data_IF_744800596367
#
_entry.id   IF_744800596367
#
_cell.length_a   1.000
_cell.length_b   1.000
_cell.length_c   1.000
_cell.angle_alpha   90.00
_cell.angle_beta   90.00
_cell.angle_gamma   90.00
#
_symmetry.space_group_name_H-M   'P 1'
#
loop_
_entity.id
_entity.type
_entity.pdbx_description
1 polymer ?
#
# COMPACT_ATOMS: atom_id res chain seq x y z
N UNK A 1 18.39 -1.15 -1.59
CA UNK A 1 18.27 -1.64 -2.87
C UNK A 1 17.25 -1.29 -3.84
N UNK A 2 17.02 -1.16 -4.93
CA UNK A 2 16.77 -0.44 -5.41
C UNK A 2 15.12 -1.77 -5.49
N UNK A 3 13.99 -0.95 -5.42
CA UNK A 3 13.01 -2.10 -5.31
C UNK A 3 12.82 -2.62 -6.44
N UNK A 4 12.72 -4.32 -6.44
CA UNK A 4 12.53 -5.53 -7.51
C UNK A 4 11.55 -5.15 -7.81
N UNK A 5 11.48 -4.34 -9.44
CA UNK A 5 9.97 -4.69 -10.35
C UNK A 5 9.82 -6.09 -10.54
N UNK A 6 8.16 -6.10 -10.50
CA UNK A 6 7.56 -7.39 -10.45
C UNK A 6 7.86 -8.08 -11.60
N UNK A 7 7.93 -9.23 -12.15
CA UNK A 7 7.80 -10.04 -13.44
C UNK A 7 6.28 -9.06 -13.95
N UNK A 8 5.85 -8.27 -14.68
CA UNK A 8 4.24 -8.27 -15.77
C UNK A 8 3.31 -9.22 -15.52
N UNK A 9 4.33 -10.49 -16.45
CA UNK A 9 2.92 -11.50 -16.18
C UNK A 9 2.96 -12.05 -15.01
N UNK A 10 3.29 -12.09 -13.91
CA UNK A 10 2.77 -12.41 -12.39
C UNK A 10 1.92 -11.87 -12.37
N UNK A 11 1.88 -10.36 -12.11
CA UNK A 11 1.27 -9.70 -11.89
C UNK A 11 -0.65 -9.93 -12.73
N UNK A 12 -0.50 -10.10 -13.72
CA UNK A 12 -1.30 -10.11 -14.49
C UNK A 12 -1.87 -11.55 -14.53
N UNK A 13 -0.82 -12.41 -13.91
CA UNK A 13 -2.08 -13.86 -13.94
C UNK A 13 -2.60 -13.33 -11.94
N UNK A 14 -1.87 -13.02 -11.37
CA UNK A 14 -2.37 -13.13 -9.68
C UNK A 14 -4.29 -11.76 -10.39
N UNK A 15 -3.69 -11.13 -11.08
CA UNK A 15 -4.79 -10.28 -11.39
C UNK A 15 -5.93 -10.93 -11.93
N UNK A 16 -5.68 -11.86 -13.06
CA UNK A 16 -6.73 -12.43 -13.81
C UNK A 16 -7.42 -13.65 -12.67
N UNK A 17 -6.46 -13.93 -11.36
CA UNK A 17 -7.18 -15.44 -11.06
C UNK A 17 -7.93 -14.47 -9.68
N UNK A 18 -7.91 -13.21 -9.27
CA UNK A 18 -8.59 -12.36 -8.25
C UNK A 18 -9.84 -12.36 -8.78
N UNK A 19 -9.75 -11.99 -10.69
CA UNK A 19 -10.92 -11.69 -11.59
C UNK A 19 -12.40 -12.72 -11.69
N UNK A 20 -11.44 -13.96 -11.60
CA UNK A 20 -12.29 -15.69 -11.39
C UNK A 20 -12.90 -15.75 -10.57
N UNK A 21 -12.47 -15.11 -9.09
CA UNK A 21 -12.66 -15.42 -8.12
C UNK A 21 -14.06 -14.38 -7.63
N UNK A 22 -14.22 -13.12 -8.56
CA UNK A 22 -14.75 -12.04 -8.41
C UNK A 22 -16.02 -12.51 -9.54
N UNK A 23 -15.90 -13.51 -10.16
CA UNK A 23 -16.68 -13.52 -10.92
C UNK A 23 -17.24 -12.50 -12.37
N UNK A 24 -15.86 -11.97 -12.33
CA UNK A 24 -15.74 -11.26 -13.60
C UNK A 24 -14.39 -11.77 -14.41
N UNK A 25 -14.95 -10.69 -16.03
CA UNK A 25 -13.97 -11.55 -16.99
C UNK A 25 -12.38 -11.26 -16.66
N UNK A 26 -11.56 -11.51 -17.33
CA UNK A 26 -9.70 -11.18 -17.37
C UNK A 26 -9.72 -9.84 -17.64
N UNK A 27 -8.53 -8.97 -17.33
CA UNK A 27 -8.10 -8.29 -17.58
C UNK A 27 -7.87 -7.67 -19.18
N UNK A 28 -9.03 -6.54 -19.57
CA UNK A 28 -8.93 -6.69 -20.96
C UNK A 28 -7.68 -4.98 -21.26
N UNK A 29 -7.20 -4.44 -20.17
CA UNK A 29 -6.85 -3.38 -20.27
C UNK A 29 -5.06 -2.87 -20.46
N UNK A 30 -4.12 -2.09 -20.60
CA UNK A 30 -3.53 -2.14 -21.35
C UNK A 30 -2.24 -2.95 -20.70
N UNK A 31 -1.07 -3.70 -20.91
CA UNK A 31 -0.55 -4.67 -19.86
C UNK A 31 1.02 -4.38 -19.64
N UNK A 32 1.03 -2.43 -19.56
CA UNK A 32 2.02 -1.89 -18.80
C UNK A 32 1.89 -2.28 -17.46
N UNK A 33 3.47 -2.66 -16.93
CA UNK A 33 3.50 -2.49 -15.47
C UNK A 33 2.78 -1.53 -14.81
N UNK A 34 2.84 -0.64 -15.13
CA UNK A 34 1.93 0.53 -13.86
C UNK A 34 0.33 0.25 -14.04
N UNK A 35 0.10 0.00 -15.34
CA UNK A 35 -1.84 -0.44 -15.79
C UNK A 35 -2.10 -1.63 -14.75
N UNK A 36 -1.32 -2.21 -14.46
CA UNK A 36 -1.74 -3.71 -14.31
C UNK A 36 -1.74 -3.42 -13.25
N UNK A 37 0.00 -3.03 -12.15
CA UNK A 37 -0.61 -2.74 -10.62
C UNK A 37 -1.70 -1.55 -10.03
N UNK A 38 -1.69 -0.71 -10.91
CA UNK A 38 -3.15 0.11 -10.81
C UNK A 38 -4.08 -0.89 -11.05
N UNK A 39 -4.41 -1.83 -11.88
CA UNK A 39 -5.85 -2.71 -11.97
C UNK A 39 -5.94 -3.81 -10.91
N UNK A 40 -4.46 -4.28 -10.28
CA UNK A 40 -4.69 -5.29 -8.71
C UNK A 40 -5.35 -4.12 -7.61
N UNK A 41 -4.88 -2.94 -7.49
CA UNK A 41 -5.02 -2.38 -6.36
C UNK A 41 -7.29 -1.67 -6.14
N UNK A 42 -7.17 -1.58 -7.62
CA UNK A 42 -9.21 -1.30 -7.87
C UNK A 42 -10.00 -2.46 -7.80
N UNK A 43 -9.56 -3.84 -8.02
CA UNK A 43 -9.38 -4.94 -8.11
C UNK A 43 -9.01 -5.40 -6.15
N UNK A 44 -8.61 -5.19 -5.94
CA UNK A 44 -8.34 -5.62 -4.33
C UNK A 44 -9.41 -4.87 -3.59
N UNK A 45 -9.34 -3.64 -3.90
CA UNK A 45 -10.51 -2.38 -3.27
C UNK A 45 -11.84 -3.24 -3.45
N UNK A 46 -12.23 -3.89 -4.64
CA UNK A 46 -13.46 -3.83 -5.17
C UNK A 46 -13.83 -5.32 -4.45
N UNK A 47 -12.91 -5.84 -4.26
CA UNK A 47 -12.79 -7.81 -3.58
C UNK A 47 -13.43 -7.41 -1.65
N UNK A 48 -12.31 -6.39 -1.08
CA UNK A 48 -13.07 -5.97 -0.13
C UNK A 48 -13.77 -5.22 0.49
N UNK A 49 -14.63 -4.32 -0.43
CA UNK A 49 -15.87 -4.08 -0.39
C UNK A 49 -17.15 -4.98 -1.03
N UNK A 50 -16.55 -5.76 -1.45
CA UNK A 50 -17.77 -7.14 -1.69
C UNK A 50 -17.50 -8.31 -0.29
N UNK A 51 -16.97 -7.98 0.40
CA UNK A 51 -16.43 -8.88 1.69
C UNK A 51 -16.01 -10.04 1.45
N UNK A 52 -15.25 -9.82 0.36
CA UNK A 52 -14.50 -11.36 0.02
C UNK A 52 -13.32 -11.05 0.24
N UNK A 53 -12.73 -11.49 0.62
CA UNK A 53 -11.24 -11.57 0.99
C UNK A 53 -9.86 -12.00 -0.18
N UNK A 54 -9.20 -10.46 -0.29
CA UNK A 54 -8.34 -11.17 -1.35
C UNK A 54 -7.52 -11.90 -1.33
N UNK A 55 -7.06 -12.54 -2.66
CA UNK A 55 -5.69 -13.64 -2.93
C UNK A 55 -4.48 -12.78 -2.46
N UNK A 56 -3.81 -13.77 -1.86
CA UNK A 56 -2.36 -12.87 -1.14
C UNK A 56 -1.47 -12.44 -1.85
N UNK A 57 -1.44 -12.92 -3.14
CA UNK A 57 -0.28 -12.36 -3.93
C UNK A 57 -0.78 -10.86 -4.92
N UNK A 58 -2.04 -10.65 -5.32
CA UNK A 58 -2.65 -9.26 -5.71
C UNK A 58 -2.68 -8.06 -4.86
N UNK A 59 -3.03 -8.94 -3.34
CA UNK A 59 -2.67 -7.95 -2.01
C UNK A 59 -1.20 -7.34 -2.42
N UNK A 60 -0.41 -7.99 -2.03
CA UNK A 60 0.92 -7.87 -2.19
C UNK A 60 1.41 -7.18 -3.23
N UNK A 61 1.15 -7.17 -4.33
CA UNK A 61 1.52 -6.41 -5.42
C UNK A 61 0.80 -4.80 -5.13
N UNK A 62 -0.76 -4.79 -4.82
CA UNK A 62 -1.38 -3.30 -4.77
C UNK A 62 -0.87 -2.80 -3.43
N UNK A 63 -0.77 -3.41 -2.24
CA UNK A 63 0.29 -2.48 -1.29
C UNK A 63 1.53 -2.21 -1.76
N UNK A 64 2.25 -2.88 -2.09
CA UNK A 64 3.47 -2.62 -2.31
C UNK A 64 3.51 -1.40 -3.29
N UNK A 65 3.15 -1.52 -4.22
CA UNK A 65 3.11 -0.61 -5.27
C UNK A 65 2.19 0.64 -4.89
N UNK A 66 1.77 1.01 -4.02
CA UNK A 66 1.24 2.38 -3.11
C UNK A 66 2.51 2.43 -2.04
N UNK A 67 2.84 1.84 -1.66
CA UNK A 67 4.50 1.73 -0.62
C UNK A 67 5.32 2.88 -1.47
N UNK A 68 5.69 1.90 -2.58
CA UNK A 68 6.72 2.42 -3.45
C UNK A 68 6.43 4.09 -3.86
N UNK A 69 5.01 3.73 -4.51
CA UNK A 69 4.76 5.56 -4.57
C UNK A 69 4.67 6.28 -3.48
N UNK A 70 4.36 6.12 -2.25
CA UNK A 70 5.03 7.02 -1.02
C UNK A 70 6.40 7.45 -1.35
N UNK A 71 6.95 6.37 -0.99
CA UNK A 71 8.51 6.28 -0.70
C UNK A 71 9.20 7.31 -2.05
N UNK A 72 8.65 7.05 -3.44
CA UNK A 72 9.07 7.95 -4.40
C UNK A 72 8.56 9.59 -4.27
N UNK A 73 7.51 10.08 -3.53
CA UNK A 73 6.98 10.74 -3.77
C UNK A 73 7.19 11.75 -2.32
N UNK A 74 8.08 10.82 -1.68
CA UNK A 74 8.38 11.78 -0.52
C UNK A 74 9.92 10.31 0.26
N UNK A 75 10.68 11.06 -0.82
CA UNK A 75 11.94 9.72 0.05
C UNK A 75 12.68 10.07 1.24
N UNK A 76 13.53 9.16 1.85
CA UNK A 76 14.01 9.54 3.15
C UNK A 76 13.94 8.23 3.70
N UNK A 77 14.09 8.20 5.42
CA UNK A 77 14.66 7.08 5.97
C UNK A 77 13.76 7.71 7.27
N UNK A 78 13.44 8.71 7.52
CA UNK A 78 12.76 8.89 8.85
C UNK A 78 11.82 8.38 9.76
N UNK A 79 10.77 7.98 8.44
CA UNK A 79 9.40 6.91 9.13
C UNK A 79 9.44 5.83 8.00
N UNK A 80 9.03 4.97 8.68
CA UNK A 80 9.07 3.65 8.42
C UNK A 80 7.74 3.17 8.23
N UNK A 81 7.35 2.56 7.12
CA UNK A 81 5.39 2.68 6.71
C UNK A 81 6.12 0.63 6.81
N UNK A 82 4.84 0.14 7.44
CA UNK A 82 4.72 -1.88 7.16
C UNK A 82 3.08 -1.61 7.13
N UNK A 83 3.26 -3.01 6.47
CA UNK A 83 1.80 -3.54 6.17
C UNK A 83 1.88 -5.15 5.81
N UNK A 84 2.39 -5.41 7.03
CA UNK A 84 2.43 -6.94 7.49
C UNK A 84 1.42 -7.42 6.61
N UNK A 85 1.76 -8.89 6.40
CA UNK A 85 2.63 -9.44 5.84
C UNK A 85 3.27 -9.37 4.38
N UNK A 86 2.72 -8.25 3.91
CA UNK A 86 2.89 -7.72 2.58
C UNK A 86 4.42 -7.29 2.14
N UNK A 87 4.62 -6.20 2.96
CA UNK A 87 6.10 -5.06 2.55
C UNK A 87 5.97 -4.17 3.48
N UNK A 88 6.97 -3.24 3.65
CA UNK A 88 7.93 -2.36 4.09
C UNK A 88 7.99 -1.28 3.62
N UNK A 89 8.25 -0.42 3.45
CA UNK A 89 9.23 1.07 2.95
C UNK A 89 9.48 1.99 3.65
N UNK A 90 10.73 3.16 3.88
CA UNK A 90 11.24 4.26 4.64
C UNK A 90 10.75 5.03 3.48
N UNK A 91 10.44 6.52 4.31
CA UNK A 91 10.04 7.78 3.40
C UNK A 91 10.43 8.37 4.42
N UNK A 92 10.07 9.83 3.71
CA UNK A 92 10.02 11.03 4.66
C UNK A 92 11.17 11.79 4.96
N UNK A 93 11.80 12.60 4.56
CA UNK A 93 13.38 13.29 4.70
C UNK A 93 13.20 13.80 6.14
N UNK A 94 14.88 13.75 6.85
CA UNK A 94 15.18 14.39 8.12
C UNK A 94 15.64 13.31 8.98
N UNK A 95 16.01 13.95 9.67
CA UNK A 95 16.55 13.45 10.82
C UNK A 95 16.41 11.18 11.41
N UNK A 96 17.63 10.88 11.59
CA UNK A 96 16.96 9.44 11.95
C UNK A 96 16.98 9.62 13.64
N UNK A 97 16.21 8.83 14.27
CA UNK A 97 16.11 8.82 15.90
C UNK A 97 17.03 8.90 16.36
N UNK A 98 17.39 9.43 17.35
CA UNK A 98 18.64 9.23 17.82
C UNK A 98 18.07 8.20 19.12
N UNK A 99 19.14 7.83 20.22
CA UNK A 99 19.21 6.94 21.15
C UNK A 99 18.66 7.55 22.15
N UNK A 100 17.22 6.83 22.46
CA UNK A 100 16.15 7.19 23.42
C UNK A 100 15.17 8.05 22.72
N UNK A 101 14.93 8.27 21.95
CA UNK A 101 13.93 8.98 21.11
C UNK A 101 13.09 6.92 19.94
N UNK A 102 11.40 6.96 20.27
CA UNK A 102 11.05 5.68 19.55
C UNK A 102 11.32 6.32 18.13
N UNK A 103 11.31 5.00 17.36
CA UNK A 103 11.48 5.00 16.16
C UNK A 103 10.30 5.57 15.93
N UNK A 104 10.15 6.22 14.41
CA UNK A 104 9.52 6.83 12.78
C UNK A 104 8.42 5.68 12.72
N UNK A 105 7.51 4.97 12.86
CA UNK A 105 6.87 3.48 12.52
C UNK A 105 5.68 4.28 12.60
N UNK A 106 5.17 3.49 11.21
CA UNK A 106 3.37 3.50 11.27
C UNK A 106 3.43 2.12 10.59
N UNK A 107 2.45 1.73 11.43
CA UNK A 107 2.02 0.00 10.87
C UNK A 107 0.51 0.01 11.07
N UNK A 108 -0.14 -0.77 9.81
CA UNK A 108 -1.54 -0.87 9.65
C UNK A 108 -1.78 -2.34 8.62
N UNK A 109 -3.11 -2.63 8.55
CA UNK A 109 -3.44 -3.83 7.63
C UNK A 109 -3.60 -3.55 6.19
N UNK A 110 -4.02 -4.09 5.06
CA UNK A 110 -3.60 -3.92 4.01
C UNK A 110 -5.09 -3.31 3.76
N UNK A 111 -6.21 -3.44 4.01
CA UNK A 111 -7.39 -2.58 3.65
C UNK A 111 -7.08 -1.02 4.32
N UNK A 112 -6.76 -1.16 5.34
CA UNK A 112 -6.35 0.48 5.67
C UNK A 112 -5.22 1.21 5.12
N UNK A 113 -4.78 0.70 4.86
CA UNK A 113 -3.38 0.84 3.75
C UNK A 113 -4.00 1.42 2.31
N UNK A 114 -4.84 0.90 1.65
CA UNK A 114 -5.10 0.55 0.30
C UNK A 114 -6.14 1.70 0.17
N UNK A 115 -6.91 1.97 1.73
CA UNK A 115 -7.92 3.15 1.33
C UNK A 115 -7.11 4.23 1.54
N UNK A 116 -6.31 4.56 2.74
CA UNK A 116 -5.53 5.60 3.13
C UNK A 116 -4.77 6.34 1.81
N UNK A 117 -4.20 5.32 1.06
CA UNK A 117 -3.06 5.50 -0.17
C UNK A 117 -4.01 6.02 -1.31
N UNK A 118 -4.79 5.56 -1.52
CA UNK A 118 -6.04 5.83 -2.55
C UNK A 118 -7.25 7.16 -2.32
N UNK A 119 -7.07 7.61 -0.71
CA UNK A 119 -7.95 9.01 -0.52
C UNK A 119 -9.46 8.23 -0.26
N UNK A 120 -9.92 7.02 -0.11
CA UNK A 120 -11.22 6.35 0.60
C UNK A 120 -11.37 6.54 2.19
N UNK A 121 -9.88 6.62 3.06
CA UNK A 121 -10.09 6.64 4.23
C UNK A 121 -9.21 8.04 4.55
N UNK A 122 -9.35 9.13 5.00
CA UNK A 122 -8.40 9.90 5.90
C UNK A 122 -7.62 9.53 6.52
N UNK A 123 -6.24 10.20 7.33
CA UNK A 123 -5.76 9.60 8.37
C UNK A 123 -5.79 10.11 9.48
N UNK A 124 -6.96 10.70 9.14
CA UNK A 124 -7.71 11.48 11.06
C UNK A 124 -8.29 10.60 11.40
N UNK A 125 -9.21 9.96 10.56
CA UNK A 125 -10.51 8.95 10.43
C UNK A 125 -9.78 7.15 11.03
N UNK A 126 -8.90 6.98 10.28
CA UNK A 126 -8.33 6.09 10.68
C UNK A 126 -7.67 6.15 11.89
N UNK A 127 -6.87 7.10 12.54
CA UNK A 127 -6.59 7.02 13.52
C UNK A 127 -7.34 7.46 15.02
N UNK A 128 -8.56 8.06 14.19
CA UNK A 128 -9.23 7.69 15.29
C UNK A 128 -9.97 6.74 15.69
N UNK A 129 -10.33 5.88 14.96
CA UNK A 129 -10.74 4.43 14.65
C UNK A 129 -9.53 3.62 15.40
N UNK A 130 -8.47 3.63 15.33
CA UNK A 130 -7.92 2.60 15.78
C UNK A 130 -6.69 1.99 14.95
N UNK A 131 -6.81 2.59 13.70
CA UNK A 131 -6.73 1.50 12.35
C UNK A 131 -5.13 1.37 12.24
N UNK A 132 -4.60 2.28 12.84
CA UNK A 132 -3.20 2.95 12.39
C UNK A 132 -2.22 2.70 14.35
N UNK A 133 -1.22 1.51 14.07
CA UNK A 133 -0.37 1.96 15.25
C UNK A 133 0.61 3.05 14.70
N UNK A 134 0.77 4.34 15.23
CA UNK A 134 1.62 5.44 14.95
C UNK A 134 2.38 5.67 16.13
N UNK A 135 4.00 5.83 15.83
CA UNK A 135 4.82 5.64 16.63
C UNK A 135 6.26 6.92 16.47
N UNK A 136 6.27 7.51 17.29
CA UNK A 136 7.43 9.11 17.14
C UNK A 136 6.88 9.81 16.33
N UNK A 137 7.45 10.86 16.94
CA UNK A 137 6.69 12.14 16.90
C UNK A 137 6.63 12.69 14.72
N UNK A 138 7.16 12.03 14.41
CA UNK A 138 7.60 12.51 12.85
C UNK A 138 6.71 11.19 11.96
N UNK A 139 5.66 10.20 12.91
CA UNK A 139 5.09 9.15 12.19
C UNK A 139 3.74 9.82 11.49
N UNK A 140 3.65 11.15 11.45
CA UNK A 140 2.10 11.48 10.72
C UNK A 140 2.12 11.41 9.16
N UNK A 141 1.36 10.76 8.45
CA UNK A 141 1.63 11.01 6.84
C UNK A 141 0.62 11.39 6.50
N UNK A 142 -0.76 12.28 7.17
CA UNK A 142 -1.47 12.85 6.55
C UNK A 142 -0.71 13.98 5.35
N UNK A 143 -0.07 14.95 5.46
CA UNK A 143 0.28 15.75 4.42
C UNK A 143 0.84 14.61 2.87
N UNK A 144 1.11 13.60 2.97
CA UNK A 144 1.81 12.85 2.34
C UNK A 144 0.75 11.63 1.37
N UNK A 145 -0.30 11.49 2.12
CA UNK A 145 -1.62 10.69 1.69
C UNK A 145 -2.69 11.65 1.18
N UNK A 146 -3.70 10.99 0.11
CA UNK A 146 -3.24 9.89 -0.81
C UNK A 146 -1.82 10.30 -1.57
N UNK A 147 -1.36 8.72 -1.92
CA UNK A 147 -0.58 8.76 -2.54
C UNK A 147 -0.64 8.73 -4.55
N UNK A 148 -0.04 9.91 -5.13
CA UNK A 148 -0.67 9.91 -6.53
C UNK A 148 0.67 9.58 -7.83
#
# INVERSE_FOLDING_TARGET
MPPHKPDPAKVRAALDAQLVVLDEPSYDGPGGLADLLGACVAVVLRAYGRGIRPEREITRFAVRHLLDLLATAAPGRTVEVRVPPYAAVQCVEGPRHTRGTPPNVVETDALTWLELATGRLTWAEATAAGKIAASGSRADLSDYLPVR
#
